data_IF_427224570522
#
_entry.id   IF_427224570522
#
_cell.length_a   1.000
_cell.length_b   1.000
_cell.length_c   1.000
_cell.angle_alpha   90.00
_cell.angle_beta   90.00
_cell.angle_gamma   90.00
#
_symmetry.space_group_name_H-M   'P 1'
#
loop_
_entity.id
_entity.type
_entity.pdbx_description
1 polymer ?
#
# COMPACT_ATOMS: atom_id res chain seq x y z
N UNK A 1 9.34 18.47 17.23
CA UNK A 1 8.99 17.99 16.42
C UNK A 1 9.07 18.43 15.77
N UNK A 2 10.06 18.17 15.47
CA UNK A 2 10.61 18.26 14.54
C UNK A 2 10.31 16.75 13.66
N UNK A 3 9.94 16.04 14.40
CA UNK A 3 9.97 14.63 13.33
C UNK A 3 9.31 15.12 12.31
N UNK A 4 8.49 15.81 12.20
CA UNK A 4 7.36 15.91 11.09
C UNK A 4 8.42 17.10 10.02
N UNK A 5 9.44 17.53 10.37
CA UNK A 5 9.99 18.16 9.29
C UNK A 5 11.05 17.05 8.46
N UNK A 6 11.44 16.05 9.33
CA UNK A 6 12.13 15.27 8.23
C UNK A 6 11.65 14.02 7.56
N UNK A 7 10.40 13.80 8.19
CA UNK A 7 9.36 12.70 7.25
C UNK A 7 8.91 14.07 5.99
N UNK A 8 8.48 15.18 6.61
CA UNK A 8 7.71 16.00 5.12
C UNK A 8 8.83 15.95 4.12
N UNK A 9 10.19 16.16 4.71
CA UNK A 9 11.13 16.35 3.36
C UNK A 9 11.24 15.17 2.67
N UNK A 10 10.94 13.96 3.32
CA UNK A 10 11.19 12.57 2.49
C UNK A 10 10.17 12.17 1.40
N UNK A 11 9.23 12.72 2.12
CA UNK A 11 7.72 12.04 1.47
C UNK A 11 7.78 12.53 0.72
N UNK A 12 7.35 13.96 0.23
CA UNK A 12 6.94 14.10 -0.85
C UNK A 12 8.02 13.68 -1.92
N UNK A 13 9.02 13.91 -1.75
CA UNK A 13 9.89 13.64 -2.77
C UNK A 13 9.77 12.26 -3.02
N UNK A 14 9.82 11.07 -1.94
CA UNK A 14 9.23 9.28 -2.79
C UNK A 14 7.94 9.69 -3.18
N UNK A 15 7.18 10.29 -2.44
CA UNK A 15 5.25 10.60 -3.28
C UNK A 15 5.72 10.73 -4.68
N UNK A 16 6.56 11.80 -5.03
CA UNK A 16 6.66 11.77 -6.67
C UNK A 16 7.14 10.82 -7.07
N UNK A 17 8.02 10.41 -7.08
CA UNK A 17 9.01 8.87 -7.40
C UNK A 17 7.87 8.08 -7.36
N UNK A 18 6.87 7.87 -6.57
CA UNK A 18 6.03 6.85 -6.53
C UNK A 18 5.01 7.10 -7.52
N UNK A 19 4.90 8.24 -7.47
CA UNK A 19 3.73 8.48 -8.85
C UNK A 19 4.53 8.03 -10.23
N UNK A 20 5.72 8.53 -10.30
CA UNK A 20 6.25 8.23 -11.84
C UNK A 20 6.31 6.89 -12.05
N UNK A 21 6.47 5.90 -11.27
CA UNK A 21 6.56 4.43 -11.15
C UNK A 21 5.57 3.77 -11.18
N UNK A 22 4.17 4.54 -10.73
CA UNK A 22 2.89 4.00 -10.35
C UNK A 22 2.07 4.03 -11.28
N UNK A 23 1.00 3.07 -11.54
CA UNK A 23 -0.09 3.03 -12.30
C UNK A 23 -1.33 3.24 -12.04
N UNK A 24 -2.02 4.32 -12.61
CA UNK A 24 -3.29 4.45 -12.17
C UNK A 24 -4.41 3.60 -12.59
N UNK A 25 -5.02 2.59 -12.01
CA UNK A 25 -6.32 2.08 -12.16
C UNK A 25 -7.13 1.95 -11.53
N UNK A 26 -8.75 2.05 -11.85
CA UNK A 26 -9.67 2.24 -11.56
C UNK A 26 -10.51 0.49 -11.75
N UNK A 27 -10.52 0.90 -10.04
CA UNK A 27 -10.91 -0.93 -9.73
C UNK A 27 -12.33 -0.78 -9.41
N UNK A 28 -12.64 -1.64 -9.82
CA UNK A 28 -14.05 -1.98 -9.53
C UNK A 28 -14.80 -2.45 -8.46
N UNK A 29 -16.12 -2.17 -7.29
CA UNK A 29 -15.99 -2.72 -6.51
C UNK A 29 -16.49 -3.98 -5.96
N UNK A 30 -15.86 -4.55 -5.01
CA UNK A 30 -15.44 -5.86 -4.91
C UNK A 30 -14.75 -6.83 -5.31
N UNK A 31 -13.76 -5.83 -5.86
CA UNK A 31 -12.36 -6.71 -6.72
C UNK A 31 -11.53 -6.87 -5.22
N UNK A 32 -11.14 -8.31 -5.40
CA UNK A 32 -9.52 -8.50 -3.95
C UNK A 32 -8.75 -8.20 -4.48
N UNK A 33 -7.98 -7.60 -3.66
CA UNK A 33 -6.51 -7.14 -4.53
C UNK A 33 -5.61 -7.44 -3.86
N UNK A 34 -5.68 -8.29 -2.73
CA UNK A 34 -4.49 -8.56 -1.50
C UNK A 34 -5.22 -9.86 -1.18
N UNK A 35 -4.40 -11.27 -0.95
CA UNK A 35 -5.39 -12.35 -0.89
C UNK A 35 -4.15 -13.01 0.46
N UNK A 36 -4.75 -13.87 1.53
CA UNK A 36 -3.47 -13.97 2.82
C UNK A 36 -2.65 -14.99 2.12
N UNK A 37 -1.71 -15.28 1.94
CA UNK A 37 -0.47 -16.07 1.93
C UNK A 37 -0.02 -15.78 0.54
N UNK A 38 -0.72 -14.58 -0.09
CA UNK A 38 0.03 -14.32 -1.57
C UNK A 38 0.94 -13.20 -1.19
N UNK A 39 2.29 -13.32 -1.63
CA UNK A 39 3.22 -12.19 -1.87
C UNK A 39 2.82 -10.88 -2.45
N UNK A 40 2.88 -9.90 -2.08
CA UNK A 40 2.50 -8.41 -2.21
C UNK A 40 3.70 -7.98 -3.51
N UNK A 41 2.49 -7.63 -4.56
CA UNK A 41 3.41 -7.09 -5.81
C UNK A 41 2.86 -6.08 -6.15
N UNK A 42 2.05 -5.40 -5.76
CA UNK A 42 1.96 -3.81 -5.86
C UNK A 42 1.25 -3.18 -4.24
N UNK A 43 1.78 -2.14 -4.26
CA UNK A 43 0.91 -1.33 -2.71
C UNK A 43 0.30 -0.03 -4.10
N UNK A 44 -1.46 -0.79 -3.38
CA UNK A 44 -2.12 0.23 -3.57
C UNK A 44 -2.07 1.69 -2.76
N UNK A 45 -2.38 3.51 -3.81
CA UNK A 45 -2.59 4.28 -2.94
C UNK A 45 -3.58 4.88 -3.62
N UNK A 46 -5.26 4.95 -2.46
CA UNK A 46 -6.06 4.74 -2.32
C UNK A 46 -6.04 6.60 -3.07
N UNK A 47 -6.47 6.95 -4.56
CA UNK A 47 -7.07 8.16 -4.74
C UNK A 47 -8.29 8.84 -4.81
N UNK A 48 -9.70 7.75 -4.92
CA UNK A 48 -10.95 7.58 -4.67
C UNK A 48 -10.96 6.41 -4.50
N UNK A 49 -12.43 6.25 -3.44
CA UNK A 49 -12.51 4.88 -3.25
C UNK A 49 -12.31 4.77 -1.90
N UNK A 50 -12.39 3.39 -1.45
CA UNK A 50 -12.49 3.03 -0.43
C UNK A 50 -11.84 1.45 -0.41
N UNK A 51 -10.78 1.38 0.43
CA UNK A 51 -10.41 -0.37 0.48
C UNK A 51 -10.57 -0.60 1.82
N UNK A 52 -11.09 -2.07 1.49
CA UNK A 52 -11.55 -2.65 3.21
C UNK A 52 -10.06 -3.53 3.64
N UNK A 53 -9.66 -3.97 4.35
CA UNK A 53 -8.94 -4.53 4.86
C UNK A 53 -8.93 -5.21 5.98
N UNK A 54 -9.17 -6.57 5.87
CA UNK A 54 -9.55 -7.84 6.78
C UNK A 54 -8.85 -8.65 6.86
N UNK A 55 -8.89 -9.71 7.90
CA UNK A 55 -8.34 -11.29 8.24
C UNK A 55 -9.28 -11.95 7.85
N UNK A 56 -9.22 -13.25 7.68
CA UNK A 56 -9.83 -14.52 8.47
C UNK A 56 -9.93 -15.43 9.49
N UNK A 57 -10.61 -15.97 10.41
CA UNK A 57 -10.39 -16.81 11.17
C UNK A 57 -11.96 -17.41 11.21
N UNK A 58 -11.49 -18.86 11.21
CA UNK A 58 -12.52 -19.69 11.33
C UNK A 58 -13.84 -19.28 10.55
N UNK A 59 -13.41 -19.28 9.23
CA UNK A 59 -14.66 -18.79 8.80
C UNK A 59 -15.56 -17.29 8.58
N UNK A 60 -14.90 -16.85 9.69
CA UNK A 60 -15.23 -15.25 9.61
C UNK A 60 -14.22 -14.07 9.05
N UNK A 61 -14.90 -13.40 8.66
CA UNK A 61 -14.21 -11.78 8.72
C UNK A 61 -13.97 -11.47 9.69
N UNK A 62 -13.09 -10.85 9.94
CA UNK A 62 -12.10 -9.60 11.02
C UNK A 62 -11.59 -8.63 10.46
N UNK A 63 -12.79 -7.30 10.45
CA UNK A 63 -12.04 -5.72 9.95
C UNK A 63 -10.94 -5.63 10.49
N UNK A 64 -10.28 -5.34 10.12
CA UNK A 64 -8.96 -4.48 10.57
C UNK A 64 -8.79 -2.63 10.29
N UNK A 65 -9.22 -2.39 9.20
CA UNK A 65 -8.86 -1.55 8.65
C UNK A 65 -9.62 -1.02 7.49
N UNK A 66 -9.69 0.13 7.02
CA UNK A 66 -10.39 1.07 6.03
C UNK A 66 -9.18 1.42 5.18
N UNK A 67 -8.83 1.36 3.84
CA UNK A 67 -7.92 2.29 3.38
C UNK A 67 -8.42 3.67 2.29
N UNK A 68 -8.22 4.79 3.20
CA UNK A 68 -8.96 5.87 2.40
C UNK A 68 -8.41 6.66 1.59
N UNK A 69 -8.88 7.66 0.97
CA UNK A 69 -7.99 8.34 -0.11
C UNK A 69 -6.92 9.09 0.60
N UNK A 70 -5.63 8.55 -0.31
CA UNK A 70 -4.48 9.30 0.22
C UNK A 70 -3.77 8.46 1.00
N UNK A 71 -4.12 7.54 1.37
CA UNK A 71 -3.59 6.16 2.42
C UNK A 71 -3.67 4.68 1.31
N UNK A 72 -1.98 4.41 2.30
CA UNK A 72 -1.51 3.31 1.92
C UNK A 72 -1.77 1.70 2.34
N UNK A 73 -2.10 0.53 2.37
CA UNK A 73 -1.91 -0.78 3.31
C UNK A 73 -0.62 -0.57 3.62
N UNK A 74 -0.51 -0.44 4.82
CA UNK A 74 0.48 -0.49 6.18
C UNK A 74 0.92 -1.67 5.99
N UNK A 75 0.26 -2.99 6.17
CA UNK A 75 0.48 -4.03 6.18
C UNK A 75 0.98 -4.85 4.90
N UNK A 76 0.58 -4.24 3.69
CA UNK A 76 0.98 -5.08 2.51
C UNK A 76 2.42 -4.32 2.41
N UNK A 77 2.59 -2.77 2.77
CA UNK A 77 4.02 -2.56 2.52
C UNK A 77 5.19 -3.44 3.40
N UNK A 78 4.53 -3.33 4.50
CA UNK A 78 5.46 -3.71 5.70
C UNK A 78 5.80 -5.32 5.15
N UNK A 79 4.56 -6.44 4.47
CA UNK A 79 4.92 -7.58 4.25
C UNK A 79 5.95 -7.38 3.04
N UNK A 80 5.94 -6.26 1.95
CA UNK A 80 6.49 -6.43 1.14
C UNK A 80 8.33 -6.47 1.27
N UNK A 81 8.42 -4.99 2.17
CA UNK A 81 9.62 -5.12 2.70
C UNK A 81 10.43 -6.17 3.12
N UNK A 82 9.59 -7.07 4.08
CA UNK A 82 10.19 -8.20 4.53
C UNK A 82 10.19 -8.92 3.97
N UNK A 83 9.76 -9.26 2.70
CA UNK A 83 9.85 -10.56 1.94
C UNK A 83 8.86 -11.29 2.26
N UNK A 84 7.57 -11.45 2.79
CA UNK A 84 6.50 -12.08 3.24
C UNK A 84 5.55 -11.72 2.81
N UNK A 85 4.70 -13.20 3.05
CA UNK A 85 3.26 -13.30 2.17
C UNK A 85 2.36 -12.33 2.76
N UNK A 86 1.38 -11.90 2.66
CA UNK A 86 0.46 -11.34 3.48
C UNK A 86 -0.49 -11.81 3.96
N UNK A 87 -0.68 -11.00 5.35
CA UNK A 87 -1.15 -11.49 6.17
C UNK A 87 -2.72 -11.16 6.30
N UNK A 88 -3.19 -10.41 5.29
CA UNK A 88 -4.37 -9.89 5.10
C UNK A 88 -5.13 -10.17 3.90
N UNK A 89 -6.48 -9.94 3.77
CA UNK A 89 -7.33 -9.49 2.59
C UNK A 89 -7.16 -8.02 1.98
N UNK A 90 -7.26 -7.69 1.22
CA UNK A 90 -8.12 -6.25 0.81
C UNK A 90 -8.89 -6.33 -0.23
N UNK A 91 -9.94 -5.69 -0.55
CA UNK A 91 -11.12 -5.98 -1.09
C UNK A 91 -11.55 -4.11 -1.19
N UNK A 92 -11.73 -3.78 -2.89
CA UNK A 92 -12.60 -3.03 -2.90
C UNK A 92 -14.03 -2.64 -2.15
N UNK A 93 -13.80 -1.62 -1.56
CA UNK A 93 -15.53 -1.60 -0.93
C UNK A 93 -16.21 -0.66 -1.72
N UNK A 94 -15.22 0.37 -2.51
CA UNK A 94 -16.54 0.83 -3.35
C UNK A 94 -15.58 1.08 -4.70
N UNK A 95 -16.29 1.61 -5.65
CA UNK A 95 -15.51 1.65 -7.17
C UNK A 95 -13.77 2.64 -6.53
N UNK A 96 -13.43 2.40 -6.97
CA UNK A 96 -11.86 2.83 -6.94
C UNK A 96 -10.56 3.53 -7.33
N UNK A 97 -10.10 4.35 -7.44
CA UNK A 97 -9.08 4.94 -8.49
C UNK A 97 -7.91 4.66 -7.34
N UNK A 98 -6.70 3.75 -7.84
CA UNK A 98 -5.94 3.41 -6.75
C UNK A 98 -4.42 3.90 -7.44
N UNK A 99 -3.10 4.36 -7.15
CA UNK A 99 -2.41 4.11 -8.02
C UNK A 99 -1.28 3.41 -7.46
N UNK A 100 -1.15 2.41 -8.20
CA UNK A 100 -0.75 0.47 -7.98
C UNK A 100 1.25 1.17 -7.90
N UNK A 101 1.60 0.63 -6.85
CA UNK A 101 3.04 1.23 -7.03
C UNK A 101 3.99 -0.08 -7.25
N UNK A 102 4.49 -0.59 -8.30
CA UNK A 102 5.39 -2.15 -8.12
C UNK A 102 5.92 -2.00 -7.04
N UNK A 103 6.32 -3.42 -6.42
CA UNK A 103 6.98 -3.32 -5.04
C UNK A 103 8.79 -3.47 -5.47
N UNK A 104 8.93 -3.70 -6.51
CA UNK A 104 10.24 -3.94 -6.82
C UNK A 104 10.71 -2.49 -7.04
N UNK A 105 10.05 -1.56 -7.88
CA UNK A 105 10.09 -0.44 -7.69
C UNK A 105 10.19 0.63 -6.31
N UNK A 106 9.50 0.13 -6.08
CA UNK A 106 9.14 0.61 -4.57
C UNK A 106 10.36 0.36 -3.46
N UNK A 107 11.08 -0.87 -3.65
CA UNK A 107 12.37 -1.34 -3.07
C UNK A 107 13.65 -0.49 -3.48
N UNK A 108 13.53 -0.69 -4.69
CA UNK A 108 14.43 0.59 -5.49
C UNK A 108 14.46 1.43 -4.92
N UNK A 109 13.92 2.14 -4.74
CA UNK A 109 13.91 3.71 -4.23
C UNK A 109 13.83 3.73 -3.01
N UNK A 110 13.55 3.11 -2.29
CA UNK A 110 14.29 2.76 -0.33
C UNK A 110 15.51 2.42 -0.61
N UNK A 111 16.37 1.67 -1.14
CA UNK A 111 17.24 1.53 -1.21
C UNK A 111 17.86 2.85 -1.81
N UNK A 112 17.46 3.67 -3.11
CA UNK A 112 18.31 4.77 -3.20
C UNK A 112 18.53 5.70 -2.27
N UNK A 113 17.65 5.71 -1.62
CA UNK A 113 17.30 7.01 -0.53
C UNK A 113 18.49 6.60 0.63
N UNK A 114 19.74 7.31 0.28
CA UNK A 114 21.19 6.68 1.73
C UNK A 114 20.82 7.12 2.67
N UNK A 115 19.83 8.56 2.74
CA UNK A 115 19.94 8.84 4.23
C UNK A 115 18.91 8.16 5.20
N UNK A 116 17.97 6.98 4.10
CA UNK A 116 17.17 6.09 4.49
C UNK A 116 17.66 5.33 4.95
N UNK A 117 18.62 4.75 4.05
CA UNK A 117 19.23 3.60 4.72
C UNK A 117 20.62 3.49 5.72
N UNK A 118 21.03 4.70 5.68
CA UNK A 118 21.60 4.66 6.34
C UNK A 118 21.67 5.29 8.17
#
# INVERSE_FOLDING_TARGET
>A
MDTTKNPELSFPRLFEKMREVGMLQNIDKGTEILREGQYVKVIPIVQKGLIKVFTRYEDRELLLYYIRPEESCIMSFSASINNEPSQVFAVTEEDTEALLIPVNELQALVKENPNGTR
#
